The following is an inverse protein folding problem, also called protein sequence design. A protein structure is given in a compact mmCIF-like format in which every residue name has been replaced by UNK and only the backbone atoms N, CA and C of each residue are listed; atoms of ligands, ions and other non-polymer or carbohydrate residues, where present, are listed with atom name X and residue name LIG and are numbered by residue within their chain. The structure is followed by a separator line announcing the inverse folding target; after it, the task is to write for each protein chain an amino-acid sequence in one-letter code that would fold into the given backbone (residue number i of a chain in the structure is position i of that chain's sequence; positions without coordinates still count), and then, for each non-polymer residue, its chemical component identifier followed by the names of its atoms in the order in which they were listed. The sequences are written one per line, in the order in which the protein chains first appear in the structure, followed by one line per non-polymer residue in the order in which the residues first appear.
data_IF_645091721202
#
_entry.id   IF_645091721202
#
_cell.length_a   1.000
_cell.length_b   1.000
_cell.length_c   1.000
_cell.angle_alpha   90.00
_cell.angle_beta   90.00
_cell.angle_gamma   90.00
#
_symmetry.space_group_name_H-M   'P 1'
#
loop_
_entity.id
_entity.type
_entity.pdbx_description
1 polymer ?
#
# COMPACT_ATOMS: atom_id res chain seq x y z
N UNK A 1 16.69 19.19 2.19
CA UNK A 1 15.37 18.47 1.65
C UNK A 1 15.50 17.28 1.20
N UNK A 2 15.08 16.37 1.63
CA UNK A 2 14.77 14.93 1.99
C UNK A 2 14.83 14.42 0.35
N UNK A 3 16.04 13.31 -0.39
CA UNK A 3 15.92 13.00 -1.33
C UNK A 3 14.80 12.01 -1.74
N UNK A 4 13.17 12.78 -2.04
CA UNK A 4 12.37 11.70 -1.92
C UNK A 4 13.18 10.33 -3.30
N UNK A 5 12.84 8.91 -2.79
CA UNK A 5 13.05 7.81 -3.93
C UNK A 5 12.50 8.21 -5.24
N UNK A 6 13.45 8.25 -6.11
CA UNK A 6 13.34 8.43 -7.52
C UNK A 6 11.68 7.95 -8.17
N UNK A 7 11.65 7.01 -7.39
CA UNK A 7 10.42 6.44 -7.76
C UNK A 7 9.25 6.55 -6.46
N UNK A 8 9.54 7.39 -5.95
CA UNK A 8 8.18 7.73 -4.54
C UNK A 8 6.61 7.86 -5.27
N UNK A 9 6.33 8.33 -6.63
CA UNK A 9 5.37 8.22 -7.45
C UNK A 9 4.71 7.01 -7.14
N UNK A 10 5.27 5.58 -7.48
CA UNK A 10 4.89 4.11 -7.14
C UNK A 10 4.32 4.17 -5.76
N UNK A 11 4.64 4.77 -4.76
CA UNK A 11 4.18 4.98 -3.64
C UNK A 11 2.76 4.32 -3.66
N UNK A 12 2.14 5.19 -4.08
CA UNK A 12 0.03 5.41 -4.28
C UNK A 12 -0.62 4.11 -4.40
N UNK A 13 0.10 3.64 -5.05
CA UNK A 13 -0.10 1.72 -5.52
C UNK A 13 -0.46 0.87 -4.15
N UNK A 14 0.10 1.42 -2.83
CA UNK A 14 -0.60 1.57 -1.77
C UNK A 14 -1.35 1.54 -1.22
N UNK A 15 -2.03 2.36 -1.77
CA UNK A 15 -3.31 2.99 -1.66
C UNK A 15 -4.69 1.76 -1.66
N UNK A 16 -4.30 1.01 -2.90
CA UNK A 16 -4.97 -0.44 -3.03
C UNK A 16 -5.06 -1.25 -2.10
N UNK A 17 -4.36 -1.19 -0.67
CA UNK A 17 -4.59 -1.70 0.26
C UNK A 17 -5.70 -1.74 1.57
N UNK A 18 -6.28 -0.52 0.70
CA UNK A 18 -7.85 -0.27 2.18
C UNK A 18 -8.87 -0.83 1.30
N UNK A 19 -8.54 -1.27 0.09
CA UNK A 19 -9.40 -2.27 -0.52
C UNK A 19 -9.51 -3.74 0.19
N UNK A 20 -8.25 -4.08 0.81
CA UNK A 20 -7.89 -5.69 1.19
C UNK A 20 -8.45 -5.63 2.81
N UNK A 21 -8.83 -4.08 3.05
CA UNK A 21 -9.54 -4.12 4.75
C UNK A 21 -10.95 -3.78 4.37
N UNK A 22 -11.49 -3.57 3.08
CA UNK A 22 -13.00 -3.60 2.83
C UNK A 22 -13.05 -5.50 2.74
N UNK A 23 -12.32 -6.14 2.15
CA UNK A 23 -12.33 -7.92 1.66
C UNK A 23 -12.74 -7.86 3.21
N UNK A 24 -11.64 -8.06 3.85
CA UNK A 24 -11.46 -8.59 5.14
C UNK A 24 -13.14 -8.41 5.76
N UNK A 25 -13.36 -7.19 6.07
CA UNK A 25 -14.31 -6.76 7.00
C UNK A 25 -15.65 -7.35 6.17
N UNK A 26 -15.64 -7.62 4.61
CA UNK A 26 -16.97 -8.58 4.43
C UNK A 26 -16.48 -9.88 4.15
N UNK A 27 -15.21 -10.56 4.34
CA UNK A 27 -15.29 -11.54 4.21
C UNK A 27 -14.79 -12.14 2.96
N UNK A 28 -14.71 -11.24 1.96
CA UNK A 28 -14.30 -11.40 0.72
C UNK A 28 -12.75 -12.00 0.48
N UNK A 29 -12.42 -13.33 0.39
CA UNK A 29 -10.64 -13.75 0.13
C UNK A 29 -10.07 -12.91 -1.12
N UNK A 30 -10.68 -12.76 -1.97
CA UNK A 30 -9.79 -12.23 -3.11
C UNK A 30 -9.97 -10.77 -2.78
N UNK A 31 -10.89 -10.22 -2.23
CA UNK A 31 -10.62 -8.81 -1.64
C UNK A 31 -9.44 -8.39 -0.75
N UNK A 32 -9.51 -9.07 -0.60
CA UNK A 32 -8.36 -9.23 1.20
C UNK A 32 -7.09 -9.31 0.70
N UNK A 33 -6.33 -9.94 -0.72
CA UNK A 33 -5.48 -10.07 -1.13
C UNK A 33 -5.05 -8.51 -1.01
N UNK A 34 -5.30 -7.63 -1.52
CA UNK A 34 -4.93 -6.30 -1.94
C UNK A 34 -4.28 -5.24 -0.95
N UNK A 35 -4.46 -6.41 0.83
CA UNK A 35 -3.69 -5.46 1.81
C UNK A 35 -2.49 -5.71 1.61
N UNK A 36 -1.95 -6.57 1.18
CA UNK A 36 -0.45 -7.04 0.83
C UNK A 36 0.53 -5.79 0.15
N UNK A 37 -1.18 -4.43 -0.45
CA UNK A 37 0.19 -2.98 -0.51
C UNK A 37 0.49 -2.50 -0.06
N UNK A 38 -0.17 -2.39 1.01
CA UNK A 38 0.44 -1.50 2.33
C UNK A 38 1.98 -1.99 2.57
N UNK A 39 2.12 -3.14 3.03
CA UNK A 39 3.51 -4.06 3.00
C UNK A 39 4.57 -2.96 1.53
N UNK A 40 3.75 -3.28 0.44
CA UNK A 40 4.40 -1.89 -0.40
C UNK A 40 4.65 -0.92 -0.10
N UNK A 41 3.53 -0.21 0.04
CA UNK A 41 3.64 1.86 0.89
C UNK A 41 4.49 1.62 1.31
N UNK A 42 5.13 0.97 2.64
CA UNK A 42 6.20 1.03 3.74
C UNK A 42 7.44 1.22 2.40
N UNK A 43 7.48 0.74 1.98
CA UNK A 43 8.86 0.50 1.16
C UNK A 43 9.26 2.13 0.63
N UNK A 44 8.31 2.77 0.15
CA UNK A 44 8.40 3.81 -0.32
C UNK A 44 8.12 5.54 0.25
N UNK A 45 8.17 4.81 1.50
CA UNK A 45 8.36 5.69 2.79
C UNK A 45 9.53 6.40 3.28
N UNK A 46 9.77 7.44 2.78
CA UNK A 46 11.46 7.91 3.35
C UNK A 46 11.57 7.85 4.64
N UNK A 47 12.64 7.06 5.45
CA UNK A 47 13.36 7.19 6.47
C UNK A 47 13.30 8.60 6.79
N UNK A 48 13.47 8.90 8.25
CA UNK A 48 13.25 10.53 8.03
C UNK A 48 14.94 11.11 8.50
#
# INVERSE_FOLDING_TARGET
MNKMRKNWPLGFLGLLGIRGIIGIINGDLLESIWIAWFAWFVFFIPPK
#
